data_IF_908284598240
#
_entry.id   IF_908284598240
#
_cell.length_a   1.000
_cell.length_b   1.000
_cell.length_c   1.000
_cell.angle_alpha   90.00
_cell.angle_beta   90.00
_cell.angle_gamma   90.00
#
_symmetry.space_group_name_H-M   'P 1'
#
loop_
_entity.id
_entity.type
_entity.pdbx_description
1 polymer ?
#
# COMPACT_ATOMS: atom_id res chain seq x y z
N UNK A 1 51.63 36.99 7.69
CA UNK A 1 50.72 37.60 6.66
C UNK A 1 49.60 37.10 6.84
N UNK A 2 47.87 37.18 7.45
CA UNK A 2 46.67 37.36 8.23
C UNK A 2 46.03 36.84 6.89
N UNK A 3 45.23 36.41 7.00
CA UNK A 3 43.83 35.47 6.88
C UNK A 3 43.35 34.33 6.92
N UNK A 4 42.44 33.71 7.56
CA UNK A 4 41.30 34.02 8.29
C UNK A 4 40.28 33.31 7.12
N UNK A 5 39.66 32.42 7.71
CA UNK A 5 38.07 31.63 7.67
C UNK A 5 38.53 30.24 7.52
N UNK A 6 38.07 28.98 8.78
CA UNK A 6 36.96 29.53 9.44
C UNK A 6 35.82 28.46 9.52
N UNK A 7 35.74 27.09 9.47
CA UNK A 7 34.84 26.54 9.86
C UNK A 7 35.16 24.94 10.67
N UNK A 8 34.39 25.00 12.31
CA UNK A 8 34.62 23.82 13.01
C UNK A 8 33.89 22.55 12.85
N UNK A 9 34.82 21.40 12.69
CA UNK A 9 33.98 20.45 13.00
C UNK A 9 33.54 20.21 14.43
N UNK A 10 32.17 20.59 14.58
CA UNK A 10 31.32 20.06 15.56
C UNK A 10 31.09 18.45 15.28
N UNK A 11 31.96 17.11 16.22
CA UNK A 11 30.52 16.05 16.53
C UNK A 11 30.12 16.63 17.65
N UNK A 12 28.71 16.13 17.49
CA UNK A 12 28.41 15.89 18.63
C UNK A 12 27.53 14.85 18.82
N UNK A 13 27.92 14.30 19.94
CA UNK A 13 27.91 12.93 20.82
C UNK A 13 25.87 12.81 20.97
N UNK A 14 25.35 12.11 20.31
CA UNK A 14 24.35 11.73 20.71
C UNK A 14 23.66 11.31 21.82
N UNK A 15 23.85 11.75 23.13
CA UNK A 15 23.63 11.13 24.28
C UNK A 15 21.39 11.01 24.25
N UNK A 16 21.11 9.37 24.46
CA UNK A 16 19.63 9.28 24.30
C UNK A 16 19.13 9.99 25.56
N UNK A 17 18.36 10.52 25.55
CA UNK A 17 17.48 10.78 27.31
C UNK A 17 15.96 11.01 27.11
N UNK A 18 16.14 9.09 27.95
CA UNK A 18 15.00 8.99 27.79
C UNK A 18 13.63 9.19 28.69
N UNK A 19 12.99 10.42 28.72
CA UNK A 19 11.78 10.66 28.91
C UNK A 19 11.21 10.90 28.60
N UNK A 20 9.42 10.22 28.71
CA UNK A 20 8.07 10.10 28.23
C UNK A 20 7.29 12.03 28.44
N UNK A 21 6.43 11.70 27.33
CA UNK A 21 5.10 12.72 27.40
C UNK A 21 4.36 13.30 26.04
N UNK A 22 3.25 12.85 26.32
CA UNK A 22 2.45 12.94 25.49
C UNK A 22 2.57 14.12 24.53
N UNK A 23 2.20 14.15 23.26
CA UNK A 23 2.44 15.51 22.84
C UNK A 23 1.40 15.31 21.55
N UNK A 24 -0.04 15.79 21.60
CA UNK A 24 -1.14 15.84 20.55
C UNK A 24 -0.72 16.33 19.31
N UNK A 25 -0.99 15.89 18.36
CA UNK A 25 -0.73 17.53 17.26
C UNK A 25 -2.23 17.40 16.34
N UNK A 26 -2.44 18.60 16.77
CA UNK A 26 -3.95 19.14 15.68
C UNK A 26 -3.22 19.94 14.87
N UNK A 27 -4.13 19.48 13.43
CA UNK A 27 -3.60 19.98 11.92
C UNK A 27 -5.14 20.96 11.83
N UNK A 28 -4.45 22.61 11.82
CA UNK A 28 -5.54 23.44 11.45
C UNK A 28 -5.79 23.36 9.78
N UNK A 29 -6.83 23.20 9.64
CA UNK A 29 -6.99 23.24 7.85
C UNK A 29 -7.57 24.99 7.78
N UNK A 30 -6.74 25.34 6.63
CA UNK A 30 -6.74 26.66 6.00
C UNK A 30 -7.79 26.88 5.08
N UNK A 31 -9.40 27.09 4.80
CA UNK A 31 -10.24 27.14 3.77
C UNK A 31 -9.44 28.31 3.08
N UNK A 32 -9.60 28.29 1.60
CA UNK A 32 -9.85 29.03 0.90
C UNK A 32 -11.17 28.88 -0.75
N UNK A 33 -11.98 29.40 -0.70
CA UNK A 33 -13.20 28.97 -1.32
C UNK A 33 -13.51 30.13 -2.89
N UNK A 34 -14.17 29.71 -3.94
CA UNK A 34 -14.69 30.34 -4.77
C UNK A 34 -15.16 29.67 -6.09
N UNK A 35 -15.86 28.71 -6.42
CA UNK A 35 -17.30 29.13 -7.13
C UNK A 35 -16.97 28.92 -8.61
N UNK A 36 -17.31 28.16 -9.76
CA UNK A 36 -18.50 28.19 -10.58
C UNK A 36 -18.89 27.20 -11.04
N UNK A 37 -20.41 26.85 -10.98
CA UNK A 37 -21.00 26.05 -11.95
C UNK A 37 -21.27 25.15 -13.27
N UNK A 38 -21.04 24.02 -13.19
CA UNK A 38 -21.30 23.68 -14.73
C UNK A 38 -22.24 22.19 -14.71
N UNK A 39 -23.20 22.34 -14.55
CA UNK A 39 -24.30 21.10 -14.67
C UNK A 39 -24.55 20.96 -16.41
N UNK A 40 -24.50 19.32 -17.13
CA UNK A 40 -25.20 18.86 -17.94
C UNK A 40 -25.63 17.31 -17.63
N UNK A 41 -26.89 16.92 -18.06
CA UNK A 41 -27.29 15.35 -17.75
C UNK A 41 -27.12 14.68 -19.21
N UNK A 42 -26.62 13.61 -19.36
CA UNK A 42 -26.77 11.77 -19.77
C UNK A 42 -28.22 12.27 -20.91
N UNK A 43 -27.91 11.23 -22.20
CA UNK A 43 -27.80 9.28 -21.93
C UNK A 43 -27.10 8.51 -23.00
N UNK A 44 -26.85 7.16 -21.99
CA UNK A 44 -26.95 5.90 -22.69
C UNK A 44 -26.12 5.86 -23.72
N UNK A 45 -25.05 4.72 -23.97
CA UNK A 45 -24.57 3.66 -24.71
C UNK A 45 -24.18 2.60 -23.77
N UNK A 46 -25.40 1.59 -23.60
CA UNK A 46 -24.63 0.23 -23.14
C UNK A 46 -24.18 -0.67 -24.37
N UNK A 47 -22.48 -0.91 -24.58
CA UNK A 47 -22.38 -2.26 -25.53
C UNK A 47 -21.97 -3.43 -24.83
N UNK A 48 -22.91 -4.49 -24.99
CA UNK A 48 -23.17 -5.36 -24.51
C UNK A 48 -22.31 -6.18 -25.93
N UNK A 49 -21.04 -6.39 -25.42
CA UNK A 49 -20.33 -7.84 -26.22
C UNK A 49 -19.98 -9.16 -25.12
N UNK A 50 -20.24 -9.95 -25.41
CA UNK A 50 -20.77 -11.34 -25.11
C UNK A 50 -19.34 -12.39 -25.91
N UNK A 51 -18.36 -12.64 -25.39
CA UNK A 51 -17.86 -13.89 -25.79
C UNK A 51 -17.07 -14.87 -24.54
N UNK A 52 -16.84 -16.06 -24.61
CA UNK A 52 -17.16 -16.47 -23.05
C UNK A 52 -15.64 -16.68 -22.22
N UNK A 53 -15.58 -16.83 -21.24
CA UNK A 53 -14.47 -17.70 -20.60
C UNK A 53 -14.45 -16.87 -19.56
N UNK A 54 -15.20 -17.60 -18.28
CA UNK A 54 -14.61 -16.58 -16.42
C UNK A 54 -15.37 -15.12 -16.64
N UNK A 55 -16.24 -14.66 -16.45
CA UNK A 55 -16.48 -13.40 -15.69
C UNK A 55 -16.22 -13.68 -13.87
N UNK A 56 -15.16 -12.74 -14.21
CA UNK A 56 -14.87 -12.34 -12.38
C UNK A 56 -15.64 -11.09 -12.71
N UNK A 57 -16.70 -10.82 -11.48
CA UNK A 57 -17.67 -9.97 -11.11
C UNK A 57 -16.01 -8.79 -10.77
N UNK A 58 -15.94 -7.87 -11.61
CA UNK A 58 -15.30 -6.68 -11.36
C UNK A 58 -16.45 -5.83 -10.63
N UNK A 59 -16.59 -6.18 -8.99
CA UNK A 59 -16.92 -5.12 -8.68
C UNK A 59 -16.61 -3.84 -8.87
N UNK A 60 -17.35 -2.62 -9.46
CA UNK A 60 -17.28 -1.34 -9.88
C UNK A 60 -17.08 -0.44 -8.85
N UNK A 61 -16.11 -0.21 -8.82
CA UNK A 61 -16.47 1.05 -7.59
C UNK A 61 -17.25 2.01 -7.59
N UNK A 62 -18.06 1.83 -8.62
CA UNK A 62 -19.66 2.46 -8.22
C UNK A 62 -20.40 2.34 -6.94
N UNK A 63 -19.52 2.76 -6.32
CA UNK A 63 -20.80 3.55 -4.73
C UNK A 63 -21.82 4.64 -5.37
N UNK A 64 -22.66 3.71 -5.96
CA UNK A 64 -24.14 4.66 -5.98
C UNK A 64 -24.24 5.22 -4.70
N UNK A 65 -24.06 6.81 -4.57
CA UNK A 65 -24.24 6.96 -3.17
C UNK A 65 -23.99 7.14 -2.07
N UNK A 66 -22.74 5.44 -1.56
CA UNK A 66 -22.65 5.40 -0.46
C UNK A 66 -21.32 5.95 -0.20
N UNK A 67 -20.93 6.47 0.87
CA UNK A 67 -19.27 6.57 1.16
C UNK A 67 -18.69 5.81 1.77
N UNK A 68 -17.55 5.65 1.30
CA UNK A 68 -16.39 4.35 1.19
C UNK A 68 -16.71 3.97 2.80
N UNK A 69 -16.94 2.96 3.23
CA UNK A 69 -16.68 2.77 4.60
C UNK A 69 -15.47 2.43 5.41
N UNK A 70 -14.53 2.65 4.37
CA UNK A 70 -12.73 2.40 4.92
C UNK A 70 -12.37 3.57 5.03
N UNK A 71 -12.96 4.72 4.51
CA UNK A 71 -12.34 6.28 4.79
C UNK A 71 -12.76 6.43 6.93
N UNK A 72 -14.22 5.86 7.38
CA UNK A 72 -14.48 6.16 8.01
C UNK A 72 -13.85 5.79 9.64
N UNK A 73 -12.92 4.31 8.72
CA UNK A 73 -11.72 3.56 9.54
C UNK A 73 -11.31 4.23 11.25
N UNK A 74 -10.58 5.04 10.90
CA UNK A 74 -9.57 5.25 11.66
C UNK A 74 -10.37 6.33 12.62
N UNK A 75 -11.82 6.75 12.79
CA UNK A 75 -12.19 7.61 13.30
C UNK A 75 -13.28 6.62 13.99
N UNK A 76 -13.81 5.72 13.69
CA UNK A 76 -14.49 4.16 14.09
C UNK A 76 -13.67 3.73 15.38
N UNK A 77 -12.61 3.50 14.72
CA UNK A 77 -11.42 2.95 15.79
C UNK A 77 -11.21 3.70 17.34
N UNK A 78 -11.20 5.10 16.50
CA UNK A 78 -10.90 6.12 17.90
C UNK A 78 -12.32 6.18 18.51
N UNK A 79 -13.18 6.36 17.98
CA UNK A 79 -14.35 6.19 18.96
C UNK A 79 -14.35 4.44 19.72
N UNK A 80 -14.33 3.81 19.50
CA UNK A 80 -14.55 2.31 20.11
C UNK A 80 -13.23 2.64 21.18
N UNK A 81 -12.30 3.31 20.88
CA UNK A 81 -11.18 3.22 21.92
C UNK A 81 -11.64 4.44 23.20
N UNK A 82 -12.14 5.38 22.87
CA UNK A 82 -12.69 6.24 24.30
C UNK A 82 -14.16 5.95 24.56
N UNK A 83 -14.77 4.79 24.37
CA UNK A 83 -16.61 4.58 24.32
C UNK A 83 -16.50 4.37 25.83
N UNK A 84 -17.53 4.90 26.56
CA UNK A 84 -17.50 4.76 28.09
C UNK A 84 -17.82 3.48 28.94
N UNK A 85 -17.82 2.75 29.83
CA UNK A 85 -17.99 1.71 30.26
C UNK A 85 -19.36 1.28 30.24
N UNK A 86 -20.40 2.14 29.83
CA UNK A 86 -21.46 2.04 30.25
C UNK A 86 -22.48 1.86 28.93
N UNK A 87 -21.99 2.56 27.62
CA UNK A 87 -22.50 2.73 26.17
C UNK A 87 -21.72 0.56 25.39
N UNK A 88 -22.75 0.42 24.91
CA UNK A 88 -23.16 -0.68 23.94
C UNK A 88 -22.17 -0.52 22.06
N UNK A 89 -20.92 -1.11 22.59
CA UNK A 89 -20.37 -1.00 21.20
C UNK A 89 -20.57 -1.72 20.06
N UNK A 90 -21.78 -2.63 20.57
CA UNK A 90 -21.87 -4.07 19.61
C UNK A 90 -22.20 -2.99 17.77
N UNK A 91 -22.94 -2.30 17.52
CA UNK A 91 -23.07 -1.18 16.13
C UNK A 91 -21.50 -0.69 15.90
N UNK A 92 -20.78 -0.20 16.66
CA UNK A 92 -19.67 0.41 16.54
C UNK A 92 -18.45 -0.46 15.81
N UNK A 93 -18.56 -1.70 16.78
CA UNK A 93 -17.76 -2.84 16.86
C UNK A 93 -18.51 -3.71 15.10
N UNK A 94 -19.28 -4.13 14.97
CA UNK A 94 -19.51 -3.99 14.05
C UNK A 94 -19.57 -3.37 12.98
N UNK A 95 -19.83 -2.70 12.39
CA UNK A 95 -19.44 -1.36 11.49
C UNK A 95 -17.28 -1.39 10.92
N UNK A 96 -16.98 -1.55 12.29
CA UNK A 96 -15.12 -1.18 12.35
C UNK A 96 -15.00 -2.79 11.15
N UNK A 97 -15.81 -4.19 12.08
CA UNK A 97 -15.48 -5.35 11.18
C UNK A 97 -15.86 -5.26 9.48
N UNK A 98 -17.14 -4.92 9.46
CA UNK A 98 -17.27 -4.59 7.87
C UNK A 98 -16.50 -3.25 6.86
N UNK A 99 -16.03 -2.41 7.89
CA UNK A 99 -15.20 -1.61 6.58
C UNK A 99 -13.02 -2.87 6.93
N UNK A 100 -13.20 -2.80 7.92
CA UNK A 100 -11.52 -4.16 7.99
C UNK A 100 -12.13 -4.93 6.59
N UNK A 101 -13.44 -5.93 6.67
CA UNK A 101 -13.18 -6.70 5.60
C UNK A 101 -13.50 -6.48 4.15
N UNK A 102 -14.27 -5.12 4.10
CA UNK A 102 -14.16 -4.38 2.95
C UNK A 102 -12.84 -3.61 2.27
N UNK A 103 -11.81 -3.30 3.44
CA UNK A 103 -10.58 -3.15 3.42
C UNK A 103 -9.62 -4.17 2.66
N UNK A 104 -9.76 -5.15 3.62
CA UNK A 104 -9.26 -6.50 3.01
C UNK A 104 -9.00 -7.06 1.61
N UNK A 105 -10.27 -6.57 1.07
CA UNK A 105 -10.92 -7.38 0.10
C UNK A 105 -10.06 -6.53 -1.26
N UNK A 106 -10.20 -5.17 -0.76
CA UNK A 106 -10.12 -4.30 -1.73
C UNK A 106 -8.22 -4.15 -1.86
N UNK A 107 -7.52 -4.81 -0.63
CA UNK A 107 -6.08 -5.15 -0.87
C UNK A 107 -5.34 -6.18 -1.46
N UNK A 108 -6.26 -7.57 -1.34
CA UNK A 108 -6.38 -8.53 -1.73
C UNK A 108 -6.84 -8.30 -3.26
N UNK A 109 -7.67 -7.86 -3.99
CA UNK A 109 -7.48 -7.30 -5.11
C UNK A 109 -6.13 -6.52 -5.94
N UNK A 110 -5.92 -5.64 -4.95
CA UNK A 110 -4.87 -4.49 -5.60
C UNK A 110 -3.29 -5.88 -5.60
N UNK A 111 -3.01 -6.49 -4.71
CA UNK A 111 -2.06 -7.64 -4.78
C UNK A 111 -2.15 -8.43 -6.02
N UNK A 112 -3.22 -8.85 -5.82
CA UNK A 112 -3.71 -9.74 -7.44
C UNK A 112 -3.09 -8.78 -8.92
N UNK A 113 -3.63 -7.80 -8.93
CA UNK A 113 -3.08 -7.00 -9.82
C UNK A 113 -1.80 -6.59 -10.07
N UNK A 114 -1.37 -6.54 -8.88
CA UNK A 114 0.29 -6.60 -8.71
C UNK A 114 1.28 -7.68 -9.27
N UNK A 115 0.85 -9.20 -8.92
CA UNK A 115 1.76 -10.36 -8.85
C UNK A 115 1.18 -10.50 -10.37
N UNK A 116 -0.12 -10.30 -11.22
CA UNK A 116 -0.30 -10.66 -12.23
C UNK A 116 0.06 -9.63 -13.57
N UNK A 117 0.58 -8.29 -13.71
CA UNK A 117 1.40 -7.45 -14.36
C UNK A 117 2.56 -7.66 -13.96
N UNK A 118 3.77 -8.19 -12.49
CA UNK A 118 4.71 -9.27 -12.37
C UNK A 118 5.00 -9.92 -13.55
N UNK A 119 3.98 -11.14 -13.17
CA UNK A 119 3.88 -12.44 -13.93
C UNK A 119 4.32 -12.28 -15.54
N UNK A 120 3.06 -11.27 -16.28
CA UNK A 120 2.97 -10.96 -17.45
C UNK A 120 4.44 -9.75 -18.06
N UNK A 121 4.49 -9.20 -17.12
CA UNK A 121 5.81 -8.06 -17.26
C UNK A 121 4.87 -6.95 -18.19
N UNK A 122 4.12 -7.07 -17.21
CA UNK A 122 2.95 -5.56 -18.12
C UNK A 122 3.38 -4.45 -17.12
N UNK A 123 3.84 -3.55 -18.00
CA UNK A 123 4.21 -1.89 -17.63
C UNK A 123 3.66 -1.16 -17.14
N UNK A 124 2.15 -1.27 -17.97
CA UNK A 124 1.42 -0.27 -17.93
C UNK A 124 0.28 -0.47 -16.82
N UNK A 125 0.07 -2.02 -16.44
CA UNK A 125 -0.95 -2.54 -15.63
C UNK A 125 -0.06 -2.18 -14.04
N UNK A 126 1.48 -2.45 -14.27
CA UNK A 126 2.39 -2.78 -13.22
C UNK A 126 1.66 -0.97 -12.61
N UNK A 127 2.62 0.21 -13.67
CA UNK A 127 1.81 1.63 -13.40
C UNK A 127 0.61 2.34 -12.25
N UNK A 128 -0.48 0.67 -12.50
CA UNK A 128 -1.87 1.31 -12.06
C UNK A 128 -1.69 1.11 -10.60
N UNK A 129 -0.98 -0.27 -10.25
CA UNK A 129 -1.06 -0.63 -8.67
C UNK A 129 0.08 0.44 -7.77
N UNK A 130 1.34 1.19 -8.49
CA UNK A 130 1.79 2.12 -7.12
C UNK A 130 0.97 2.85 -7.18
N UNK A 131 0.98 4.13 -6.19
CA UNK A 131 0.55 5.13 -5.50
C UNK A 131 1.00 6.32 -6.30
N UNK A 132 0.15 6.97 -6.82
CA UNK A 132 0.55 8.55 -7.35
C UNK A 132 0.47 9.78 -6.37
N UNK A 133 -0.07 9.67 -5.51
CA UNK A 133 -0.48 10.32 -4.01
C UNK A 133 0.59 10.82 -2.94
N UNK A 134 1.34 9.39 -2.17
CA UNK A 134 2.36 9.03 -1.49
C UNK A 134 4.13 8.73 -2.41
N UNK A 135 4.65 9.10 -1.01
CA UNK A 135 6.05 8.35 -1.46
C UNK A 135 5.89 7.13 -1.76
N UNK A 136 6.81 6.56 -3.23
CA UNK A 136 7.32 5.17 -3.15
C UNK A 136 8.25 4.58 -2.87
N UNK A 137 8.29 3.54 -2.56
CA UNK A 137 9.69 3.00 -2.33
C UNK A 137 9.34 0.94 -2.90
N UNK A 138 11.01 0.92 -3.50
CA UNK A 138 10.87 -0.39 -3.96
C UNK A 138 12.36 -0.68 -3.13
N UNK A 139 12.14 -2.14 -3.26
CA UNK A 139 13.82 -2.92 -2.69
C UNK A 139 13.25 -4.27 -3.21
N UNK A 140 14.17 -4.38 -4.36
CA UNK A 140 14.12 -5.81 -5.31
C UNK A 140 15.61 -6.57 -4.47
N UNK A 141 15.24 -7.70 -4.42
CA UNK A 141 16.24 -8.95 -3.86
C UNK A 141 17.69 -8.69 -4.32
N UNK A 142 18.49 -8.62 -2.84
CA UNK A 142 20.00 -7.93 -3.36
C UNK A 142 20.04 -6.47 -3.18
N UNK A 143 19.25 -5.38 -3.73
CA UNK A 143 19.62 -4.62 -4.51
C UNK A 143 19.42 -3.04 -3.07
N UNK A 144 19.89 -2.32 -3.06
CA UNK A 144 19.35 -0.90 -2.31
C UNK A 144 18.35 -0.51 -2.47
N UNK A 145 17.67 -0.22 -1.26
CA UNK A 145 16.30 0.71 -1.88
C UNK A 145 16.04 1.76 -3.12
N UNK A 146 15.40 1.53 -3.67
CA UNK A 146 14.90 2.45 -4.70
C UNK A 146 13.59 3.70 -4.40
N UNK A 147 13.53 4.85 -4.67
CA UNK A 147 12.60 6.00 -3.54
C UNK A 147 12.02 6.76 -4.41
N UNK A 148 11.02 6.88 -5.12
CA UNK A 148 10.45 7.94 -5.93
C UNK A 148 9.74 7.14 -7.10
N UNK A 149 8.61 7.52 -7.89
CA UNK A 149 7.97 6.96 -8.57
C UNK A 149 8.19 7.08 -9.88
N UNK A 150 9.12 7.68 -10.23
CA UNK A 150 9.71 7.40 -11.64
C UNK A 150 10.70 6.46 -11.90
N UNK A 151 11.77 6.84 -10.23
CA UNK A 151 12.63 5.22 -10.65
C UNK A 151 12.41 3.98 -10.03
N UNK A 152 11.30 3.85 -9.26
CA UNK A 152 10.62 2.54 -9.30
C UNK A 152 10.14 2.16 -10.92
N UNK A 153 9.40 2.85 -11.43
CA UNK A 153 9.22 1.95 -12.40
C UNK A 153 10.11 2.03 -13.56
N UNK A 154 10.86 2.89 -13.75
CA UNK A 154 11.92 2.53 -14.68
C UNK A 154 12.60 1.31 -13.80
N UNK A 155 13.08 1.18 -13.07
CA UNK A 155 13.61 -0.68 -12.36
C UNK A 155 12.56 -1.63 -12.73
N UNK A 156 11.55 -1.48 -12.55
CA UNK A 156 10.21 -2.46 -13.20
C UNK A 156 10.12 -2.44 -15.08
N UNK A 157 10.68 -1.55 -15.70
CA UNK A 157 10.56 -1.42 -16.64
C UNK A 157 12.20 -2.35 -17.60
N UNK A 158 13.31 -2.16 -16.55
CA UNK A 158 14.53 -3.10 -16.21
C UNK A 158 14.02 -4.38 -16.35
N UNK A 159 13.63 -4.68 -15.25
CA UNK A 159 13.22 -6.54 -14.92
C UNK A 159 12.39 -6.43 -15.91
N UNK A 160 11.79 -5.97 -16.30
CA UNK A 160 10.66 -6.68 -17.38
C UNK A 160 11.19 -6.87 -18.95
N UNK A 161 12.42 -6.03 -19.18
CA UNK A 161 12.94 -6.09 -20.35
C UNK A 161 13.94 -6.77 -20.39
N UNK A 162 14.58 -7.14 -19.14
CA UNK A 162 15.66 -8.34 -18.84
C UNK A 162 15.13 -9.88 -18.86
N UNK A 163 13.94 -9.97 -18.32
CA UNK A 163 13.05 -11.21 -18.78
C UNK A 163 12.72 -11.91 -20.46
N UNK A 164 13.46 -13.04 -20.48
CA UNK A 164 13.25 -13.35 -21.64
C UNK A 164 11.84 -14.59 -21.62
N UNK A 165 11.16 -13.90 -21.07
CA UNK A 165 9.62 -14.72 -20.63
C UNK A 165 9.10 -14.11 -19.64
N UNK A 166 7.61 -14.68 -19.26
CA UNK A 166 6.85 -14.73 -17.98
C UNK A 166 7.03 -14.70 -16.91
N UNK A 167 7.20 -14.17 -15.76
CA UNK A 167 7.78 -14.64 -14.36
C UNK A 167 6.96 -15.53 -13.73
N UNK A 168 6.80 -16.09 -13.48
CA UNK A 168 6.32 -17.26 -12.65
C UNK A 168 6.24 -16.95 -10.87
N UNK A 169 5.57 -15.79 -10.14
CA UNK A 169 5.80 -15.79 -9.50
C UNK A 169 4.34 -16.02 -8.43
N UNK A 170 4.36 -16.67 -7.80
CA UNK A 170 2.83 -17.16 -6.93
C UNK A 170 3.21 -16.36 -5.37
N UNK A 171 2.21 -15.83 -4.76
CA UNK A 171 2.48 -15.24 -3.56
C UNK A 171 1.68 -16.30 -2.58
N UNK A 172 2.68 -16.46 -1.67
CA UNK A 172 1.96 -17.96 -0.45
C UNK A 172 2.14 -17.48 0.84
N UNK A 173 1.15 -17.93 1.13
CA UNK A 173 1.11 -17.65 3.23
C UNK A 173 0.69 -15.84 3.05
N UNK A 174 -0.36 -15.26 2.40
CA UNK A 174 -0.46 -14.45 2.55
C UNK A 174 -1.00 -13.97 3.71
N UNK A 175 -0.64 -12.69 4.72
CA UNK A 175 -0.76 -12.32 5.28
C UNK A 175 -1.16 -10.52 5.17
N UNK A 176 -2.64 -10.21 5.97
CA UNK A 176 -2.76 -9.12 5.50
C UNK A 176 -3.53 -8.34 6.93
N UNK A 177 -3.07 -6.87 6.92
CA UNK A 177 -2.88 -6.47 8.52
C UNK A 177 -3.89 -4.78 7.90
N UNK A 178 -4.76 -4.54 8.65
CA UNK A 178 -5.53 -3.30 8.28
C UNK A 178 -5.10 -2.56 9.29
N UNK A 179 -4.84 -1.14 8.81
CA UNK A 179 -4.25 -0.16 10.26
C UNK A 179 -4.79 0.82 9.21
N UNK A 180 -6.31 1.34 9.39
CA UNK A 180 -6.70 2.46 9.08
C UNK A 180 -6.61 2.23 7.19
N UNK A 181 -6.45 3.61 7.07
CA UNK A 181 -6.32 3.91 5.87
C UNK A 181 -4.49 3.01 4.95
N UNK A 182 -4.52 2.49 5.99
CA UNK A 182 -3.05 1.51 5.48
C UNK A 182 -2.95 0.01 5.34
N UNK A 183 -2.15 -0.88 4.79
CA UNK A 183 -2.31 -2.04 5.08
C UNK A 183 -1.13 -2.40 4.63
N UNK A 184 -0.82 -3.42 5.85
CA UNK A 184 0.68 -4.12 6.12
C UNK A 184 0.03 -5.68 5.14
N UNK A 185 0.87 -6.03 4.19
CA UNK A 185 0.91 -7.25 4.01
C UNK A 185 2.45 -7.99 3.34
N UNK A 186 2.52 -9.13 4.20
CA UNK A 186 3.19 -10.39 4.11
C UNK A 186 3.10 -11.72 3.41
N UNK A 187 3.83 -11.94 2.57
CA UNK A 187 3.60 -13.31 1.74
C UNK A 187 5.60 -13.65 0.96
N UNK A 188 5.10 -15.07 1.08
CA UNK A 188 6.26 -15.89 0.26
C UNK A 188 6.22 -15.73 -1.36
N UNK A 189 7.00 -15.14 -2.17
CA UNK A 189 6.79 -15.30 -3.29
C UNK A 189 7.63 -16.29 -3.59
N UNK A 190 6.79 -17.23 -4.27
CA UNK A 190 7.80 -18.41 -4.53
C UNK A 190 7.92 -18.21 -6.16
N UNK A 191 8.92 -18.40 -6.47
CA UNK A 191 9.75 -18.36 -8.06
C UNK A 191 9.67 -19.29 -8.87
N UNK A 192 9.93 -19.09 -10.28
CA UNK A 192 9.72 -20.36 -10.87
C UNK A 192 11.30 -21.07 -10.85
N UNK A 193 11.51 -22.63 -11.18
CA UNK A 193 13.11 -23.29 -10.29
C UNK A 193 13.15 -23.31 -8.74
N UNK A 194 12.22 -22.86 -8.02
CA UNK A 194 11.98 -23.12 -6.90
C UNK A 194 12.49 -22.30 -5.62
N UNK A 195 12.82 -21.09 -6.38
CA UNK A 195 13.30 -19.88 -5.59
C UNK A 195 11.95 -19.79 -4.33
N UNK A 196 12.79 -19.28 -3.57
CA UNK A 196 11.59 -18.19 -2.08
C UNK A 196 12.52 -17.22 -1.75
N UNK A 197 11.41 -16.21 -1.99
CA UNK A 197 11.49 -14.57 -1.47
C UNK A 197 10.49 -14.47 -0.19
N UNK A 198 10.99 -13.85 0.97
CA UNK A 198 9.59 -13.19 1.88
C UNK A 198 9.81 -12.15 1.79
N UNK A 199 8.56 -11.61 1.44
CA UNK A 199 8.03 -9.96 0.45
C UNK A 199 6.72 -9.34 1.55
N UNK A 200 7.44 -7.82 1.49
CA UNK A 200 6.45 -7.11 2.53
C UNK A 200 6.34 -5.81 1.58
N UNK A 201 4.93 -5.93 1.75
CA UNK A 201 4.21 -5.05 0.45
C UNK A 201 3.52 -4.01 1.56
N UNK A 202 3.14 -2.50 1.09
CA UNK A 202 2.53 -1.54 2.21
C UNK A 202 1.25 -0.76 1.29
N UNK A 203 0.28 -0.96 1.24
CA UNK A 203 -0.56 -0.08 0.32
C UNK A 203 -1.65 1.02 1.32
N UNK A 204 -2.23 1.90 0.56
CA UNK A 204 -2.78 3.09 1.00
C UNK A 204 -3.90 2.87 0.37
N UNK A 205 -4.84 3.40 0.82
CA UNK A 205 -6.36 4.29 0.26
C UNK A 205 -6.11 5.10 -0.08
N UNK A 206 -6.47 5.10 -2.05
CA UNK A 206 -6.40 6.22 -2.68
C UNK A 206 -7.63 6.27 -3.51
N UNK A 207 -7.87 7.32 -3.44
CA UNK A 207 -9.23 7.76 -4.30
C UNK A 207 -10.07 6.48 -4.71
N UNK A 208 -10.54 5.61 -3.69
CA UNK A 208 -11.60 4.50 -3.85
C UNK A 208 -10.98 3.18 -4.11
N UNK A 209 -9.18 3.16 -4.52
CA UNK A 209 -8.34 2.08 -4.70
C UNK A 209 -7.56 1.61 -3.44
N UNK A 210 -7.20 0.41 -3.76
CA UNK A 210 -5.87 0.16 -2.67
C UNK A 210 -4.43 0.34 -3.72
N UNK A 211 -3.55 1.40 -3.23
CA UNK A 211 -2.42 1.24 -3.76
C UNK A 211 -1.21 1.44 -3.20
N UNK A 212 -0.01 0.42 -4.04
CA UNK A 212 1.55 0.36 -3.19
C UNK A 212 1.66 1.26 -2.81
N UNK A 213 2.25 1.25 -1.74
CA UNK A 213 3.47 2.18 -1.70
C UNK A 213 4.82 1.80 -1.48
N UNK A 214 4.81 0.54 -0.98
CA UNK A 214 5.95 -0.12 -0.53
C UNK A 214 6.06 -1.22 -1.44
N UNK A 215 7.08 -1.98 -2.29
CA UNK A 215 7.62 -3.59 -2.02
C UNK A 215 8.75 -3.83 -2.03
N UNK A 216 8.74 -4.70 -1.19
CA UNK A 216 10.38 -5.31 -0.56
C UNK A 216 10.46 -6.57 -0.95
N UNK A 217 11.58 -7.87 -1.60
CA UNK A 217 11.37 -8.70 -1.34
C UNK A 217 13.08 -8.84 -1.06
N UNK A 218 13.25 -10.19 -0.43
CA UNK A 218 14.08 -10.56 0.20
C UNK A 218 14.77 -11.66 -0.10
N UNK A 219 15.53 -12.73 -0.14
CA UNK A 219 16.15 -13.93 0.17
C UNK A 219 16.09 -14.66 1.32
N UNK A 220 15.02 -15.72 1.42
CA UNK A 220 14.96 -16.58 2.34
C UNK A 220 15.78 -17.67 2.66
N UNK A 221 16.70 -17.12 3.51
CA UNK A 221 17.98 -18.22 3.51
C UNK A 221 17.24 -19.49 4.74
N UNK A 222 17.14 -20.48 4.09
CA UNK A 222 17.04 -21.90 4.30
C UNK A 222 17.65 -22.82 4.80
N UNK A 223 18.22 -22.61 6.71
CA UNK A 223 19.00 -23.25 7.53
C UNK A 223 18.86 -24.37 6.67
N UNK A 224 19.40 -25.59 6.39
CA UNK A 224 19.53 -27.07 6.45
C UNK A 224 20.13 -27.32 7.54
N UNK A 225 19.64 -27.41 8.72
CA UNK A 225 20.23 -28.04 10.47
C UNK A 225 20.50 -27.20 11.39
N UNK A 226 19.71 -27.00 12.08
CA UNK A 226 19.47 -26.56 13.55
C UNK A 226 20.66 -25.71 13.94
N UNK A 227 20.42 -24.62 14.24
CA UNK A 227 20.56 -23.77 15.52
C UNK A 227 19.75 -22.37 15.28
N UNK A 228 18.53 -22.28 15.59
CA UNK A 228 18.08 -20.87 15.93
C UNK A 228 18.93 -19.56 16.16
N UNK A 229 18.59 -18.67 15.20
CA UNK A 229 19.18 -17.66 15.82
C UNK A 229 17.85 -16.59 15.51
N UNK A 230 17.49 -15.89 16.60
CA UNK A 230 16.14 -15.24 17.07
C UNK A 230 15.14 -15.63 17.97
#
# INVERSE_FOLDING_TARGET
MVLADGTRKMVSNVTVLNRGSFLSFVVLCFFFGRSTAWEQRIPTRQSVVSEGRRSFVLFSSDTAGGQDPVLRLPIMEAELAILGSDEDPTDLKTAIGDAKTAAEFGVRRSQLEFYDAFSNGDLEAMETVWSTESDVRCVHPGLPSIEGREAVMASWKQIFSGGKGKFSIEPARVQIEICGLTAICTCVEKAEGGGQLEALNIYKREGGSWRMTLHMAGPVVVQRGGEAFF
#
